data_IF_095825827774
#
_entry.id   IF_095825827774
#
_cell.length_a   1.000
_cell.length_b   1.000
_cell.length_c   1.000
_cell.angle_alpha   90.00
_cell.angle_beta   90.00
_cell.angle_gamma   90.00
#
_symmetry.space_group_name_H-M   'P 1'
#
loop_
_entity.id
_entity.type
_entity.pdbx_description
1 polymer ?
#
# COMPACT_ATOMS: atom_id res chain seq x y z
N UNK A 1 -20.98 -32.17 8.31
CA UNK A 1 -21.82 -32.26 6.61
C UNK A 1 -21.24 -30.91 5.68
N UNK A 2 -21.52 -29.66 6.55
CA UNK A 2 -20.77 -28.08 5.57
C UNK A 2 -19.25 -28.38 5.06
N UNK A 3 -18.52 -28.61 5.97
CA UNK A 3 -16.71 -28.85 5.78
C UNK A 3 -16.63 -30.17 4.29
N UNK A 4 -17.74 -31.17 4.87
CA UNK A 4 -17.61 -32.03 3.39
C UNK A 4 -18.04 -31.52 2.16
N UNK A 5 -19.10 -30.50 2.13
CA UNK A 5 -19.59 -29.79 0.66
C UNK A 5 -18.27 -29.14 0.50
N UNK A 6 -17.85 -28.03 1.27
CA UNK A 6 -16.55 -27.29 1.26
C UNK A 6 -14.93 -28.33 0.58
N UNK A 7 -15.04 -29.30 0.75
CA UNK A 7 -13.52 -29.87 0.15
C UNK A 7 -14.30 -30.60 -0.68
N UNK A 8 -15.69 -31.01 -0.88
CA UNK A 8 -16.03 -31.31 -2.36
C UNK A 8 -15.94 -30.20 -3.45
N UNK A 9 -16.33 -28.82 -2.84
CA UNK A 9 -16.43 -27.75 -4.07
C UNK A 9 -15.02 -27.69 -4.40
N UNK A 10 -13.72 -28.02 -3.56
CA UNK A 10 -12.87 -27.78 -3.81
C UNK A 10 -11.68 -28.62 -4.67
N UNK A 11 -12.45 -29.97 -4.30
CA UNK A 11 -11.92 -30.88 -5.41
C UNK A 11 -13.04 -31.52 -6.80
N UNK A 12 -13.74 -30.88 -6.68
CA UNK A 12 -14.75 -31.15 -7.74
C UNK A 12 -15.18 -29.96 -8.65
N UNK A 13 -15.27 -28.83 -7.89
CA UNK A 13 -15.92 -27.65 -8.82
C UNK A 13 -15.05 -26.35 -8.47
N UNK A 14 -13.74 -26.18 -8.98
CA UNK A 14 -12.69 -25.49 -8.91
C UNK A 14 -12.85 -24.15 -10.12
N UNK A 15 -13.57 -24.48 -10.89
CA UNK A 15 -14.03 -22.88 -11.93
C UNK A 15 -15.39 -22.29 -10.59
N UNK A 16 -15.90 -22.53 -9.76
CA UNK A 16 -17.05 -22.24 -9.15
C UNK A 16 -17.20 -21.26 -8.79
N UNK A 17 -18.13 -20.17 -8.81
CA UNK A 17 -18.28 -19.08 -8.54
C UNK A 17 -18.46 -18.56 -6.69
N UNK A 18 -18.33 -19.87 -6.44
CA UNK A 18 -18.44 -20.25 -5.23
C UNK A 18 -17.58 -20.33 -4.01
N UNK A 19 -15.99 -20.54 -5.08
CA UNK A 19 -15.04 -20.58 -4.98
C UNK A 19 -14.35 -19.56 -3.79
N UNK A 20 -14.31 -18.64 -3.65
CA UNK A 20 -14.66 -17.27 -2.78
C UNK A 20 -15.02 -17.32 -1.46
N UNK A 21 -16.37 -17.86 -1.69
CA UNK A 21 -17.11 -17.89 -0.24
C UNK A 21 -16.72 -19.18 0.36
N UNK A 22 -16.30 -20.22 -0.25
CA UNK A 22 -16.03 -21.07 0.67
C UNK A 22 -14.17 -21.01 1.05
N UNK A 23 -13.52 -20.34 0.48
CA UNK A 23 -12.17 -20.54 0.55
C UNK A 23 -12.45 -19.24 2.43
N UNK A 24 -13.11 -18.10 2.17
CA UNK A 24 -13.94 -16.83 3.24
C UNK A 24 -14.16 -18.17 4.21
N UNK A 25 -15.21 -18.75 4.10
CA UNK A 25 -15.48 -19.99 4.88
C UNK A 25 -14.74 -20.49 5.68
N UNK A 26 -13.68 -21.54 5.08
CA UNK A 26 -12.66 -22.00 5.85
C UNK A 26 -11.88 -21.44 6.89
N UNK A 27 -11.66 -20.22 6.14
CA UNK A 27 -10.52 -19.16 6.77
C UNK A 27 -11.48 -18.96 8.36
N UNK A 28 -12.52 -18.60 8.31
CA UNK A 28 -13.42 -17.86 9.26
C UNK A 28 -13.53 -19.52 10.64
N UNK A 29 -13.55 -20.46 9.96
CA UNK A 29 -13.82 -21.77 10.76
C UNK A 29 -12.86 -22.66 10.70
N UNK A 30 -11.64 -22.26 10.36
CA UNK A 30 -10.13 -23.16 10.64
C UNK A 30 -10.24 -23.37 11.87
N UNK A 31 -10.48 -22.99 12.86
CA UNK A 31 -10.61 -23.43 14.49
C UNK A 31 -11.49 -24.77 14.55
N UNK A 32 -12.55 -24.94 13.92
CA UNK A 32 -13.24 -26.32 14.42
C UNK A 32 -12.79 -27.80 13.14
N UNK A 33 -11.75 -27.53 11.90
CA UNK A 33 -11.41 -28.27 11.20
C UNK A 33 -10.36 -29.63 12.56
N UNK A 34 -10.59 -30.60 12.37
CA UNK A 34 -9.56 -31.34 12.68
C UNK A 34 -7.77 -31.40 11.91
N UNK A 35 -7.14 -30.84 12.95
CA UNK A 35 -5.79 -30.35 12.09
C UNK A 35 -4.74 -31.93 11.37
N UNK A 36 -5.51 -32.51 11.48
CA UNK A 36 -4.88 -34.05 11.06
C UNK A 36 -5.33 -33.44 9.12
N UNK A 37 -6.53 -33.07 8.86
CA UNK A 37 -6.89 -32.63 7.41
C UNK A 37 -6.16 -31.49 6.81
N UNK A 38 -5.38 -30.84 7.92
CA UNK A 38 -4.78 -29.57 7.26
C UNK A 38 -3.73 -29.62 5.91
N UNK A 39 -2.74 -30.42 6.19
CA UNK A 39 -1.92 -31.30 5.27
C UNK A 39 -2.32 -30.96 3.90
N UNK A 40 -3.35 -31.98 3.56
CA UNK A 40 -3.95 -32.77 2.54
C UNK A 40 -4.90 -31.21 2.32
N UNK A 41 -5.38 -30.28 2.57
CA UNK A 41 -6.03 -29.03 3.04
C UNK A 41 -5.25 -28.15 1.54
N UNK A 42 -3.90 -28.02 2.24
CA UNK A 42 -2.61 -26.90 2.24
C UNK A 42 -2.11 -28.00 0.76
N UNK A 43 -2.18 -28.72 0.68
CA UNK A 43 -2.33 -29.26 -0.56
C UNK A 43 -2.71 -29.20 -1.85
N UNK A 44 -3.73 -29.35 -1.28
CA UNK A 44 -4.97 -28.63 -2.71
C UNK A 44 -4.82 -27.00 -2.63
N UNK A 45 -5.09 -26.43 -1.78
CA UNK A 45 -5.18 -24.95 -1.97
C UNK A 45 -3.39 -24.19 -2.87
N UNK A 46 -2.41 -25.35 -2.28
CA UNK A 46 -1.59 -25.29 -3.39
C UNK A 46 -1.63 -25.75 -5.02
N UNK A 47 -1.77 -26.90 -4.87
CA UNK A 47 -2.37 -27.36 -6.53
C UNK A 47 -3.64 -26.03 -7.32
N UNK A 48 -4.58 -25.61 -6.51
CA UNK A 48 -5.21 -24.97 -7.10
C UNK A 48 -4.07 -23.58 -7.63
N UNK A 49 -3.22 -22.93 -6.71
CA UNK A 49 -2.85 -22.01 -6.96
C UNK A 49 -1.49 -22.21 -8.28
N UNK A 50 -1.28 -23.21 -8.23
CA UNK A 50 -0.55 -23.65 -9.81
C UNK A 50 -0.92 -23.67 -10.79
N UNK A 51 -2.13 -24.17 -10.81
CA UNK A 51 -3.04 -24.70 -12.25
C UNK A 51 -3.59 -23.33 -12.77
N UNK A 52 -3.24 -21.82 -12.03
CA UNK A 52 -3.48 -20.99 -12.88
C UNK A 52 -4.71 -20.52 -13.17
N UNK A 53 -5.30 -20.99 -12.70
CA UNK A 53 -6.67 -20.96 -13.32
C UNK A 53 -7.59 -19.94 -13.06
N UNK A 54 -7.29 -19.26 -11.52
CA UNK A 54 -7.74 -18.91 -10.63
C UNK A 54 -7.93 -16.96 -11.10
N UNK A 55 -8.99 -16.78 -10.80
CA UNK A 55 -8.37 -15.05 -10.93
C UNK A 55 -7.83 -14.75 -9.65
N UNK A 56 -7.70 -13.25 -9.73
CA UNK A 56 -6.77 -12.59 -8.79
C UNK A 56 -7.13 -12.67 -7.26
N UNK A 57 -8.34 -11.93 -7.28
CA UNK A 57 -9.31 -12.59 -6.20
C UNK A 57 -9.39 -13.95 -5.14
N UNK A 58 -9.59 -14.74 -6.77
CA UNK A 58 -9.58 -15.77 -5.77
C UNK A 58 -8.05 -16.97 -5.23
N UNK A 59 -7.01 -16.10 -6.14
CA UNK A 59 -5.79 -16.36 -5.74
C UNK A 59 -5.55 -15.51 -4.27
N UNK A 60 -5.55 -14.43 -4.04
CA UNK A 60 -5.82 -13.63 -3.00
C UNK A 60 -6.51 -14.23 -1.64
N UNK A 61 -7.50 -14.56 -1.62
CA UNK A 61 -8.56 -15.78 -0.77
C UNK A 61 -7.73 -16.89 -0.46
N UNK A 62 -7.37 -17.74 -0.88
CA UNK A 62 -6.24 -19.03 -1.24
C UNK A 62 -5.27 -18.76 -0.29
N UNK A 63 -4.86 -18.36 -1.07
CA UNK A 63 -3.29 -17.91 0.21
C UNK A 63 -3.71 -17.04 1.38
N UNK A 64 -4.87 -16.38 1.88
CA UNK A 64 -5.47 -15.89 2.92
C UNK A 64 -5.63 -16.94 3.81
N UNK A 65 -6.61 -17.62 3.33
CA UNK A 65 -6.96 -19.05 3.85
C UNK A 65 -5.98 -20.03 4.59
N UNK A 66 -4.76 -20.32 3.17
CA UNK A 66 -3.89 -21.19 4.07
C UNK A 66 -3.08 -20.29 5.12
N UNK A 67 -2.95 -19.18 4.98
CA UNK A 67 -2.38 -18.24 6.18
C UNK A 67 -3.09 -18.73 7.66
N UNK A 68 -4.96 -18.60 7.76
CA UNK A 68 -5.47 -18.50 8.77
C UNK A 68 -5.44 -19.82 9.24
N UNK A 69 -5.22 -20.93 8.30
CA UNK A 69 -5.33 -22.25 8.80
C UNK A 69 -4.10 -22.52 9.55
N UNK A 70 -2.45 -21.79 9.12
CA UNK A 70 -1.54 -22.72 9.49
C UNK A 70 -1.24 -21.02 10.97
N UNK A 71 -1.86 -19.88 11.38
CA UNK A 71 -2.21 -19.24 12.42
C UNK A 71 -2.72 -19.66 13.37
N UNK A 72 -3.22 -20.69 13.46
CA UNK A 72 -4.17 -21.28 14.67
C UNK A 72 -3.61 -22.25 15.11
N UNK A 73 -4.58 -23.62 14.89
CA UNK A 73 -4.06 -24.48 15.52
C UNK A 73 -3.31 -25.61 14.77
N UNK A 74 -3.28 -25.11 13.56
CA UNK A 74 -1.87 -25.19 12.25
C UNK A 74 -0.58 -25.01 12.89
N UNK A 75 -0.25 -24.02 13.87
CA UNK A 75 1.06 -23.54 14.17
C UNK A 75 1.88 -24.60 14.87
N UNK A 76 1.09 -25.04 14.95
CA UNK A 76 1.97 -26.39 15.90
C UNK A 76 2.34 -27.48 14.68
N UNK A 77 1.68 -27.24 13.85
CA UNK A 77 2.32 -28.56 12.10
C UNK A 77 3.08 -27.32 11.99
N UNK A 78 4.50 -27.87 11.69
CA UNK A 78 5.94 -27.22 11.44
C UNK A 78 6.13 -27.80 9.42
N UNK A 79 4.74 -27.33 8.91
CA UNK A 79 4.42 -27.14 7.73
C UNK A 79 5.19 -25.68 6.81
N UNK A 80 5.64 -25.95 6.04
CA UNK A 80 7.00 -24.78 5.43
C UNK A 80 5.90 -24.25 4.63
N UNK A 81 5.39 -22.80 4.54
CA UNK A 81 4.59 -22.00 4.01
C UNK A 81 5.58 -21.22 2.83
N UNK A 82 6.66 -21.69 2.48
CA UNK A 82 7.55 -21.28 1.47
C UNK A 82 6.71 -20.89 -0.11
N UNK A 83 6.32 -21.45 -0.06
CA UNK A 83 5.60 -21.34 -1.88
C UNK A 83 4.35 -20.34 -1.60
N UNK A 84 3.68 -20.39 -0.24
CA UNK A 84 2.43 -19.09 -0.40
C UNK A 84 3.14 -17.82 0.23
N UNK A 85 4.54 -17.58 0.46
CA UNK A 85 5.09 -16.43 0.55
C UNK A 85 5.82 -15.81 -0.41
N UNK A 86 6.02 -16.93 -1.82
CA UNK A 86 6.60 -16.65 -3.02
C UNK A 86 5.26 -16.10 -3.65
N UNK A 87 4.21 -17.27 -3.91
CA UNK A 87 3.27 -16.21 -4.60
C UNK A 87 2.19 -15.32 -4.07
N UNK A 88 2.36 -15.30 -2.97
CA UNK A 88 1.91 -13.73 -2.27
C UNK A 88 3.23 -12.70 -2.59
N UNK A 89 4.28 -12.51 -2.76
CA UNK A 89 5.11 -11.51 -3.15
C UNK A 89 5.12 -11.42 -4.78
N UNK A 90 4.95 -12.13 -5.68
CA UNK A 90 4.49 -12.27 -6.61
C UNK A 90 3.22 -11.50 -7.28
N UNK A 91 2.26 -11.96 -6.25
CA UNK A 91 1.11 -11.40 -6.85
C UNK A 91 0.62 -9.66 -5.91
N UNK A 92 1.49 -9.35 -5.44
CA UNK A 92 1.50 -7.85 -4.72
C UNK A 92 1.72 -7.00 -5.84
N UNK A 93 2.90 -7.46 -6.96
CA UNK A 93 3.12 -6.19 -8.09
C UNK A 93 1.60 -6.67 -9.06
N UNK A 94 0.75 -7.30 -9.24
CA UNK A 94 -0.30 -7.38 -9.97
C UNK A 94 -1.01 -6.22 -9.34
N UNK A 95 -1.37 -6.00 -7.99
CA UNK A 95 -2.19 -4.81 -7.42
C UNK A 95 -1.87 -3.53 -7.88
N UNK A 96 -2.58 -2.99 -8.45
CA UNK A 96 -2.08 -1.61 -9.54
C UNK A 96 -3.46 -0.51 -9.16
N UNK A 97 -3.04 0.39 -9.44
CA UNK A 97 -4.14 2.28 -8.70
C UNK A 97 -5.39 2.06 -10.05
N UNK A 98 -5.12 1.31 -11.10
CA UNK A 98 -6.12 0.98 -12.39
C UNK A 98 -7.69 0.03 -12.37
N UNK A 99 -7.66 -0.69 -11.02
CA UNK A 99 -8.53 -1.23 -10.80
C UNK A 99 -9.24 -0.74 -9.30
N UNK A 100 -10.50 -1.59 -9.00
CA UNK A 100 -11.41 -1.42 -7.38
C UNK A 100 -10.35 -1.85 -6.50
N UNK A 101 -10.38 -0.96 -5.49
CA UNK A 101 -9.06 -0.99 -4.22
C UNK A 101 -9.54 -2.32 -3.32
N UNK A 102 -11.55 -2.98 -3.17
CA UNK A 102 -11.46 -3.83 -2.65
C UNK A 102 -10.53 -5.31 -2.40
N UNK A 103 -9.47 -5.73 -3.63
CA UNK A 103 -8.64 -6.83 -2.95
C UNK A 103 -7.11 -6.17 -2.29
N UNK A 104 -7.31 -4.64 -1.88
CA UNK A 104 -6.24 -4.78 -1.00
C UNK A 104 -6.39 -4.72 0.48
N UNK A 105 -8.01 -4.86 0.34
CA UNK A 105 -8.04 -4.97 1.95
C UNK A 105 -7.84 -6.74 2.47
N UNK A 106 -7.62 -7.61 1.62
CA UNK A 106 -7.84 -8.47 1.80
C UNK A 106 -6.06 -9.03 1.53
N UNK A 107 -5.37 -8.13 1.22
CA UNK A 107 -3.46 -8.16 1.15
C UNK A 107 -3.39 -8.02 2.24
N UNK A 108 -4.14 -6.54 3.05
CA UNK A 108 -3.91 -5.97 4.51
C UNK A 108 -4.22 -7.31 5.15
N UNK A 109 -5.01 -7.66 5.55
CA UNK A 109 -5.89 -8.47 6.27
C UNK A 109 -4.53 -9.89 6.13
N UNK A 110 -4.22 -10.56 5.40
CA UNK A 110 -3.66 -11.37 4.94
C UNK A 110 -1.84 -11.38 5.02
N UNK A 111 -1.37 -9.84 4.86
CA UNK A 111 -0.07 -9.77 5.57
C UNK A 111 -0.02 -9.80 7.07
N UNK A 112 -1.09 -8.71 7.78
CA UNK A 112 -1.18 -9.27 9.02
C UNK A 112 -1.37 -10.30 9.71
N UNK A 113 -1.56 -11.67 9.04
CA UNK A 113 -1.78 -12.90 9.99
C UNK A 113 -0.62 -12.93 9.51
N UNK A 114 -0.13 -12.99 8.03
CA UNK A 114 1.53 -14.00 7.40
C UNK A 114 2.54 -13.46 8.56
N UNK A 115 2.80 -11.98 8.67
CA UNK A 115 4.08 -11.17 9.14
C UNK A 115 3.92 -10.83 10.48
N UNK A 116 2.49 -10.49 10.78
CA UNK A 116 2.17 -9.98 12.59
C UNK A 116 2.35 -11.59 13.29
N UNK A 117 0.98 -11.90 13.05
CA UNK A 117 0.36 -13.50 14.10
C UNK A 117 1.76 -14.51 14.05
N UNK A 118 2.45 -14.71 12.81
CA UNK A 118 3.53 -15.99 12.31
C UNK A 118 4.88 -15.03 12.25
N UNK A 119 5.42 -14.15 12.88
CA UNK A 119 6.61 -13.49 13.28
C UNK A 119 8.00 -14.25 13.79
N UNK A 120 7.87 -15.27 14.22
CA UNK A 120 8.31 -16.22 14.95
C UNK A 120 9.14 -17.06 13.59
N UNK A 121 8.18 -17.13 12.68
CA UNK A 121 8.82 -17.90 11.49
C UNK A 121 8.72 -17.84 10.25
N UNK A 122 9.26 -16.27 10.45
CA UNK A 122 9.36 -15.32 9.01
C UNK A 122 10.65 -15.20 9.29
N UNK A 123 12.07 -15.69 8.50
CA UNK A 123 12.97 -14.62 8.04
C UNK A 123 13.07 -13.10 7.87
N UNK A 124 14.04 -12.47 8.53
CA UNK A 124 14.33 -11.24 8.83
C UNK A 124 14.45 -10.83 7.16
N UNK A 125 15.30 -11.62 6.41
CA UNK A 125 15.08 -11.04 5.26
C UNK A 125 14.02 -11.67 4.37
N UNK A 126 13.19 -11.90 4.84
CA UNK A 126 11.95 -12.26 3.95
C UNK A 126 11.00 -10.72 4.14
N UNK A 127 11.23 -9.97 5.78
CA UNK A 127 10.36 -8.93 5.98
C UNK A 127 11.58 -7.49 5.81
N UNK A 128 12.37 -7.89 5.09
CA UNK A 128 13.27 -6.32 4.59
C UNK A 128 12.45 -6.68 3.19
N UNK A 129 12.79 -7.64 2.18
CA UNK A 129 11.88 -7.81 1.08
C UNK A 129 10.26 -7.17 1.07
N UNK A 130 9.64 -7.73 2.00
CA UNK A 130 8.20 -7.77 1.88
C UNK A 130 8.32 -6.04 2.16
N UNK A 131 8.98 -5.76 3.39
CA UNK A 131 9.24 -4.02 3.36
C UNK A 131 9.03 -3.13 2.05
N UNK A 132 10.15 -3.54 1.34
CA UNK A 132 10.59 -2.95 0.21
C UNK A 132 9.80 -2.81 -0.76
N UNK A 133 8.88 -3.78 -1.29
CA UNK A 133 7.91 -4.04 -2.17
C UNK A 133 6.94 -3.41 -1.62
N UNK A 134 6.40 -3.28 -0.67
CA UNK A 134 5.17 -2.96 -0.07
C UNK A 134 5.43 -0.95 -0.41
N UNK A 135 6.56 -0.93 0.16
CA UNK A 135 6.91 0.54 -0.32
C UNK A 135 7.11 1.16 -1.40
N UNK A 136 7.48 0.31 -2.49
CA UNK A 136 7.30 0.21 -3.78
C UNK A 136 5.24 0.35 -4.10
N UNK A 137 5.03 -0.28 -3.94
CA UNK A 137 3.81 -0.84 -4.50
C UNK A 137 2.82 0.54 -3.74
N UNK A 138 3.09 1.09 -2.48
CA UNK A 138 2.56 2.72 -1.95
C UNK A 138 2.86 4.08 -2.73
N UNK A 139 3.49 3.92 -4.13
CA UNK A 139 3.44 4.46 -4.58
C UNK A 139 2.78 4.51 -5.95
N UNK A 140 2.33 3.48 -6.18
CA UNK A 140 1.66 3.06 -7.70
C UNK A 140 -0.26 2.64 -7.28
N UNK A 141 -0.41 2.95 -6.50
CA UNK A 141 -1.75 2.40 -5.28
C UNK A 141 -2.63 3.75 -5.26
N UNK A 142 -3.88 3.84 -4.69
CA UNK A 142 -4.61 4.98 -4.10
C UNK A 142 -4.52 5.36 -3.32
N UNK A 143 -4.83 6.72 -2.55
CA UNK A 143 -4.25 6.94 -1.59
C UNK A 143 -4.92 5.96 0.43
N UNK A 144 -5.73 5.70 0.21
CA UNK A 144 -6.47 4.74 0.92
C UNK A 144 -5.46 3.51 1.24
N UNK A 145 -4.94 2.95 0.31
CA UNK A 145 -4.16 1.69 -0.20
C UNK A 145 -3.29 2.20 0.24
N UNK A 146 -2.48 3.25 -0.11
CA UNK A 146 -1.02 3.80 0.62
C UNK A 146 -1.16 3.50 1.94
N UNK A 147 -2.07 4.40 2.66
CA UNK A 147 -2.38 4.60 4.08
C UNK A 147 -2.03 3.02 4.67
N UNK A 148 -3.28 2.52 4.34
CA UNK A 148 -2.97 1.19 4.67
C UNK A 148 -1.71 0.17 4.92
N UNK A 149 -1.46 0.21 3.65
CA UNK A 149 0.40 -0.31 3.46
C UNK A 149 1.14 0.47 4.35
N UNK A 150 1.29 1.72 4.59
CA UNK A 150 2.50 1.97 5.11
C UNK A 150 2.20 2.06 6.73
N UNK A 151 1.06 1.47 7.26
CA UNK A 151 0.78 1.22 8.88
C UNK A 151 0.83 0.01 8.76
N UNK A 152 0.76 -1.21 7.34
CA UNK A 152 1.28 -2.33 7.61
C UNK A 152 2.74 -2.35 7.83
N UNK A 153 3.38 -1.38 7.04
CA UNK A 153 5.19 -1.67 7.11
C UNK A 153 5.72 -0.85 8.49
N UNK A 154 4.81 0.28 9.27
CA UNK A 154 5.24 0.46 10.34
C UNK A 154 5.17 -0.94 11.60
N UNK A 155 4.03 -1.11 11.34
CA UNK A 155 3.72 -2.57 12.26
C UNK A 155 4.68 -3.34 12.01
N UNK A 156 5.39 -3.62 10.96
CA UNK A 156 6.46 -4.81 10.41
C UNK A 156 7.74 -4.02 11.20
N UNK A 157 7.84 -2.67 10.98
CA UNK A 157 9.30 -2.00 11.73
C UNK A 157 9.23 -2.57 13.05
N UNK A 158 8.41 -2.27 13.59
CA UNK A 158 8.23 -2.86 15.29
C UNK A 158 8.27 -3.88 15.65
N UNK A 159 7.82 -4.77 14.72
CA UNK A 159 7.90 -6.39 14.82
C UNK A 159 9.63 -6.81 14.68
N UNK A 160 9.81 -6.41 13.92
CA UNK A 160 11.53 -6.94 13.26
C UNK A 160 12.66 -5.69 13.46
N UNK A 161 12.97 -5.50 14.79
CA UNK A 161 14.10 -4.52 15.09
C UNK A 161 15.44 -4.32 14.54
N UNK A 162 15.25 -5.05 13.26
CA UNK A 162 16.59 -4.78 12.08
C UNK A 162 15.99 -4.17 10.98
N UNK A 163 15.19 -3.60 10.56
CA UNK A 163 14.21 -2.84 9.40
C UNK A 163 14.91 -2.03 9.12
N UNK A 164 15.32 -1.69 10.21
CA UNK A 164 16.05 0.44 10.29
C UNK A 164 17.64 0.39 9.01
N UNK A 165 17.73 -1.03 9.26
CA UNK A 165 18.50 -0.61 7.93
C UNK A 165 18.27 -0.84 6.24
N UNK A 166 16.99 -0.81 5.89
CA UNK A 166 16.69 -0.09 5.10
C UNK A 166 16.32 1.36 5.14
N UNK A 167 16.76 2.10 5.88
CA UNK A 167 16.43 3.41 6.27
C UNK A 167 18.04 4.02 6.15
N UNK A 168 19.21 3.68 6.15
CA UNK A 168 20.35 3.98 6.00
C UNK A 168 20.91 3.26 4.57
N UNK A 169 21.76 4.46 4.06
CA UNK A 169 22.43 3.79 2.83
C UNK A 169 23.02 2.89 2.49
N UNK A 170 23.69 2.39 3.78
CA UNK A 170 24.83 1.27 4.14
C UNK A 170 24.34 0.28 3.34
N UNK A 171 25.44 -0.67 2.41
CA UNK A 171 25.08 -1.88 1.94
C UNK A 171 26.08 -3.15 2.89
N UNK A 172 24.76 -3.98 3.94
CA UNK A 172 25.36 -4.70 4.78
C UNK A 172 26.17 -6.32 3.88
N UNK A 173 25.63 -6.35 2.96
CA UNK A 173 25.89 -7.43 2.09
C UNK A 173 26.72 -7.98 0.62
N UNK A 174 27.13 -8.74 0.68
CA UNK A 174 27.37 -9.25 -1.09
C UNK A 174 26.47 -9.24 -1.72
N UNK A 175 26.07 -8.22 -3.45
CA UNK A 175 25.35 -9.08 -4.25
C UNK A 175 24.59 -7.14 -4.03
N UNK A 176 23.55 -7.44 -5.48
CA UNK A 176 22.80 -6.27 -5.65
C UNK A 176 21.16 -6.72 -5.40
N UNK A 177 20.72 -5.53 -5.53
CA UNK A 177 18.71 -5.63 -4.74
C UNK A 177 18.28 -5.95 -6.16
N UNK A 178 17.57 -6.98 -6.50
CA UNK A 178 17.20 -7.35 -7.68
C UNK A 178 15.70 -7.10 -7.70
N UNK A 179 14.66 -6.30 -7.68
CA UNK A 179 13.28 -6.13 -7.55
C UNK A 179 12.26 -7.16 -8.10
N UNK A 180 12.82 -8.02 -9.51
CA UNK A 180 12.29 -8.81 -10.45
C UNK A 180 12.02 -9.97 -9.48
N UNK A 181 12.82 -10.58 -8.70
CA UNK A 181 13.21 -11.85 -8.29
C UNK A 181 11.52 -12.06 -7.81
N UNK A 182 11.26 -13.83 -7.68
CA UNK A 182 9.91 -13.30 -7.38
C UNK A 182 10.30 -14.67 -5.79
N UNK A 183 11.51 -14.87 -5.55
CA UNK A 183 11.50 -14.89 -4.09
C UNK A 183 12.22 -13.93 -3.64
N UNK A 184 11.47 -13.99 -2.03
CA UNK A 184 11.57 -12.81 -1.35
C UNK A 184 12.87 -12.73 -0.51
N UNK A 185 13.51 -13.82 0.01
CA UNK A 185 14.67 -14.34 0.40
C UNK A 185 15.81 -14.19 -0.30
N UNK A 186 16.07 -14.50 -1.65
CA UNK A 186 17.14 -14.30 -2.79
C UNK A 186 16.91 -12.75 -3.34
N UNK A 187 16.26 -11.73 -2.86
CA UNK A 187 16.06 -10.40 -3.50
C UNK A 187 17.04 -9.70 -3.41
N UNK A 188 17.38 -10.11 -2.11
CA UNK A 188 18.85 -8.99 -1.35
C UNK A 188 18.30 -7.80 -0.95
N UNK A 189 17.26 -7.86 -0.40
CA UNK A 189 16.50 -6.31 0.00
C UNK A 189 17.73 -5.55 1.24
N UNK A 190 18.53 -6.09 1.72
CA UNK A 190 19.16 -5.74 3.01
C UNK A 190 20.41 -4.87 2.11
N UNK A 191 20.58 -4.91 1.04
CA UNK A 191 21.18 -3.98 0.06
C UNK A 191 20.94 -2.74 -0.51
N UNK A 192 19.68 -2.16 -0.44
CA UNK A 192 18.96 -1.54 -0.56
C UNK A 192 18.51 -0.41 0.57
N UNK A 193 18.51 0.56 -0.09
CA UNK A 193 17.83 1.88 0.84
C UNK A 193 16.35 2.06 0.73
N UNK A 194 15.39 2.66 1.54
CA UNK A 194 13.56 2.92 1.39
C UNK A 194 13.85 3.94 0.57
N UNK A 195 14.24 4.37 -0.41
CA UNK A 195 13.98 5.76 -1.43
C UNK A 195 12.45 5.97 -1.49
N UNK A 196 11.61 5.01 -1.63
CA UNK A 196 10.05 5.12 -1.63
C UNK A 196 9.43 6.50 -0.72
N UNK A 197 10.09 6.33 0.49
CA UNK A 197 9.39 7.05 1.58
C UNK A 197 9.72 8.67 1.33
N UNK A 198 10.83 9.16 0.78
CA UNK A 198 10.86 10.22 0.43
C UNK A 198 9.81 11.07 -1.13
N UNK A 199 9.66 10.28 -1.85
CA UNK A 199 8.56 10.45 -2.80
C UNK A 199 6.97 10.30 -2.15
N UNK A 200 7.11 9.40 -1.26
CA UNK A 200 5.71 9.72 -0.69
C UNK A 200 5.12 10.49 0.20
N UNK A 201 6.34 11.26 1.13
CA UNK A 201 6.63 12.64 1.48
C UNK A 201 5.97 13.65 1.10
N UNK A 202 6.35 14.09 -0.49
CA UNK A 202 5.63 14.64 -1.21
C UNK A 202 4.40 14.35 -2.00
N UNK A 203 3.37 13.43 -1.51
CA UNK A 203 1.83 12.69 -2.22
C UNK A 203 0.88 13.81 -1.83
N UNK A 204 -0.18 13.67 -2.68
CA UNK A 204 -0.98 14.92 -2.27
C UNK A 204 -1.67 14.77 -0.95
N UNK A 205 -1.74 13.46 -0.75
CA UNK A 205 -2.47 13.24 0.31
C UNK A 205 -1.75 13.24 1.84
N UNK A 206 -2.25 14.59 2.69
CA UNK A 206 -1.78 14.82 4.26
C UNK A 206 -1.38 13.48 4.89
N UNK A 207 -2.36 13.00 5.23
CA UNK A 207 -1.77 11.82 6.39
C UNK A 207 -1.13 10.59 5.61
N UNK A 208 -0.74 10.83 4.09
CA UNK A 208 0.37 9.74 3.14
C UNK A 208 1.74 10.38 3.88
N UNK A 209 1.80 12.22 3.60
CA UNK A 209 3.13 12.46 3.84
C UNK A 209 3.77 11.86 5.64
N UNK A 210 2.48 12.14 6.43
CA UNK A 210 2.54 11.85 7.57
C UNK A 210 3.09 10.58 8.13
N UNK A 211 2.42 9.68 7.59
CA UNK A 211 3.24 8.46 7.50
C UNK A 211 4.38 8.20 7.19
N UNK A 212 4.54 8.76 6.12
CA UNK A 212 5.81 9.18 5.57
C UNK A 212 6.97 9.52 5.98
N UNK A 213 7.07 10.41 7.06
CA UNK A 213 7.86 10.89 8.10
C UNK A 213 7.67 10.49 8.93
N UNK A 214 6.98 9.61 9.56
CA UNK A 214 7.16 8.96 10.48
C UNK A 214 7.83 7.72 10.35
N UNK A 215 7.63 7.43 9.30
CA UNK A 215 8.47 5.58 9.01
C UNK A 215 10.20 6.50 8.86
N UNK A 216 10.43 7.40 7.75
CA UNK A 216 11.83 8.16 7.89
C UNK A 216 12.45 8.27 9.07
N UNK A 217 11.64 8.58 10.27
CA UNK A 217 11.85 8.99 11.37
C UNK A 217 12.76 7.32 12.13
N UNK A 218 12.20 6.23 11.47
CA UNK A 218 12.29 4.74 12.76
C UNK A 218 11.57 4.53 13.12
N UNK A 219 10.25 5.20 12.85
CA UNK A 219 8.61 4.66 13.22
C UNK A 219 9.23 4.85 14.98
N UNK A 220 9.61 5.91 15.22
CA UNK A 220 9.12 6.51 16.77
C UNK A 220 8.02 6.53 17.69
N UNK A 221 7.78 5.48 18.96
CA UNK A 221 6.64 5.47 19.68
C UNK A 221 6.65 6.44 20.07
N UNK A 222 7.16 7.16 20.43
CA UNK A 222 7.14 8.67 21.93
C UNK A 222 8.26 9.89 21.05
N UNK A 223 7.62 10.91 20.91
CA UNK A 223 8.27 12.29 20.72
C UNK A 223 7.69 12.99 19.44
N UNK A 224 8.39 14.11 18.36
CA UNK A 224 7.94 14.89 18.02
C UNK A 224 7.42 14.46 17.12
N UNK A 225 8.01 13.37 16.52
CA UNK A 225 7.80 13.11 14.63
C UNK A 225 6.85 11.37 15.20
N UNK A 226 6.71 11.58 16.05
CA UNK A 226 5.70 10.25 16.74
C UNK A 226 4.10 10.37 15.94
N UNK A 227 3.25 9.49 15.32
CA UNK A 227 2.11 9.55 14.75
C UNK A 227 0.99 10.05 15.80
N UNK A 228 0.10 10.38 16.09
CA UNK A 228 -1.34 10.36 16.65
C UNK A 228 -1.52 9.75 16.92
N UNK A 229 -2.07 9.55 18.51
CA UNK A 229 -2.46 8.46 19.16
C UNK A 229 -3.74 7.53 18.40
N UNK A 230 -4.81 8.67 17.33
CA UNK A 230 -5.93 8.12 16.82
C UNK A 230 -5.42 7.10 15.40
N UNK A 231 -4.31 7.69 14.75
CA UNK A 231 -3.54 6.91 13.70
C UNK A 231 -2.63 5.78 14.20
N UNK A 232 -2.19 5.25 15.32
CA UNK A 232 -1.53 4.66 15.62
C UNK A 232 -1.57 3.28 16.43
N UNK A 233 -2.76 3.44 17.05
CA UNK A 233 -3.95 2.44 17.51
C UNK A 233 -5.15 1.63 16.28
N UNK A 234 -5.23 2.51 15.18
CA UNK A 234 -5.84 1.83 14.52
C UNK A 234 -5.77 0.80 13.66
N UNK A 235 -6.12 -0.57 12.86
CA UNK A 235 -5.70 -1.60 12.45
C UNK A 235 -5.31 -0.80 10.90
N UNK A 236 -4.23 -1.51 9.81
CA UNK A 236 -3.87 -0.99 8.78
C UNK A 236 -5.37 -1.45 7.75
N UNK A 237 -6.49 -2.23 7.82
CA UNK A 237 -7.84 -2.41 7.41
C UNK A 237 -8.61 -1.11 7.86
N UNK A 238 -8.95 -1.06 9.18
CA UNK A 238 -9.61 0.55 9.54
C UNK A 238 -9.34 1.59 8.87
N UNK A 239 -7.65 1.91 8.74
CA UNK A 239 -7.40 3.04 8.08
C UNK A 239 -7.86 3.08 6.90
N UNK A 240 -7.60 2.08 6.15
CA UNK A 240 -8.09 1.99 4.64
C UNK A 240 -9.52 2.18 4.26
N UNK A 241 -10.34 1.73 5.34
CA UNK A 241 -11.75 1.54 5.38
C UNK A 241 -12.01 3.75 5.69
N UNK A 242 -11.67 4.04 6.53
CA UNK A 242 -11.70 5.25 7.09
C UNK A 242 -11.33 6.43 5.95
N UNK A 243 -10.09 6.44 5.64
CA UNK A 243 -9.66 6.90 4.33
C UNK A 243 -10.29 6.54 2.76
N UNK A 244 -11.56 5.90 2.36
CA UNK A 244 -11.88 5.29 1.45
C UNK A 244 -12.59 6.77 0.74
N UNK A 245 -12.00 6.94 -0.59
CA UNK A 245 -12.92 8.00 -1.02
C UNK A 245 -14.63 7.69 -1.65
N UNK A 246 -15.02 5.95 -0.94
CA UNK A 246 -16.42 5.99 -1.57
C UNK A 246 -17.29 6.86 -0.93
N UNK A 247 -17.12 7.23 0.27
CA UNK A 247 -18.16 8.01 0.78
C UNK A 247 -18.26 9.16 -0.11
N UNK A 248 -17.11 10.17 -0.77
CA UNK A 248 -17.02 11.13 -1.79
C UNK A 248 -16.56 12.24 -0.53
N UNK A 249 -16.09 11.82 0.70
CA UNK A 249 -16.28 12.64 1.45
C UNK A 249 -14.29 13.15 1.37
N UNK A 250 -13.74 14.12 1.87
CA UNK A 250 -12.12 14.03 1.85
C UNK A 250 -11.88 14.15 3.27
N UNK A 251 -11.49 13.13 4.02
CA UNK A 251 -10.87 12.57 5.16
C UNK A 251 -9.47 12.94 4.41
N UNK A 252 -8.30 13.54 5.49
CA UNK A 252 -9.16 15.11 6.07
C UNK A 252 -9.52 15.81 5.17
N UNK A 253 -10.58 17.07 5.86
CA UNK A 253 -10.96 18.05 5.20
C UNK A 253 -9.81 18.92 4.55
N UNK A 254 -10.41 18.83 2.70
CA UNK A 254 -9.44 19.83 2.27
C UNK A 254 -9.31 21.39 2.84
N UNK A 255 -7.67 21.67 3.67
CA UNK A 255 -7.68 23.24 3.76
C UNK A 255 -8.37 24.19 3.20
N UNK A 256 -9.67 24.95 3.24
CA UNK A 256 -10.06 26.13 2.42
C UNK A 256 -8.82 27.19 2.94
N UNK A 257 -8.32 27.31 1.17
CA UNK A 257 -7.17 28.08 0.84
C UNK A 257 -7.96 29.52 1.38
N UNK A 258 -8.22 30.19 2.61
CA UNK A 258 -7.74 30.65 3.11
C UNK A 258 -7.24 31.60 2.04
N UNK A 259 -7.05 32.71 1.76
CA UNK A 259 -6.12 33.68 1.22
C UNK A 259 -5.11 34.48 2.68
N UNK A 260 -4.09 33.37 2.39
CA UNK A 260 -3.32 34.19 3.51
C UNK A 260 -2.84 35.35 3.48
N UNK A 261 -3.84 36.06 4.52
CA UNK A 261 -3.53 37.53 4.12
C UNK A 261 -3.48 38.11 2.73
N UNK A 262 -4.05 39.32 2.68
CA UNK A 262 -3.37 40.22 1.57
C UNK A 262 -1.96 40.46 1.74
N UNK A 263 -0.40 39.64 1.43
CA UNK A 263 -0.08 40.17 0.85
C UNK A 263 0.52 41.40 0.55
N UNK A 264 0.12 42.09 0.64
CA UNK A 264 -0.11 43.96 0.60
C UNK A 264 1.67 43.51 -0.44
N UNK A 265 1.24 43.37 -1.69
CA UNK A 265 2.53 43.31 -3.19
C UNK A 265 3.07 44.96 -2.74
N UNK A 266 3.98 45.17 -1.77
CA UNK A 266 4.60 45.98 -1.68
C UNK A 266 5.14 46.11 -3.12
N UNK A 267 4.97 47.24 -3.29
CA UNK A 267 4.94 48.17 -4.65
C UNK A 267 6.58 48.46 -5.05
N UNK A 268 7.31 47.21 -5.17
CA UNK A 268 8.58 47.33 -4.49
C UNK A 268 9.01 46.39 -4.85
N UNK A 269 9.27 45.19 -5.23
CA UNK A 269 9.51 44.05 -5.69
C UNK A 269 9.82 44.74 -7.02
N UNK A 270 11.11 45.32 -7.57
CA UNK A 270 11.93 46.03 -8.69
C UNK A 270 12.28 44.68 -9.47
N UNK A 271 11.21 44.31 -10.35
CA UNK A 271 11.64 43.35 -11.54
C UNK A 271 13.43 43.64 -11.65
N UNK A 272 14.23 42.51 -11.86
CA UNK A 272 15.61 42.65 -12.29
C UNK A 272 16.03 43.60 -13.60
N UNK A 273 15.22 43.66 -14.31
CA UNK A 273 15.38 44.96 -15.13
C UNK A 273 14.03 45.77 -15.50
N UNK A 274 15.16 46.69 -15.53
CA UNK A 274 14.76 48.42 -15.52
C UNK A 274 13.81 48.48 -16.49
N UNK A 275 13.96 48.16 -18.19
CA UNK A 275 13.12 48.35 -19.40
C UNK A 275 11.15 47.51 -19.11
N UNK A 276 11.46 46.65 -17.86
CA UNK A 276 10.48 45.77 -17.81
C UNK A 276 9.90 46.85 -16.85
N UNK A 277 10.23 47.31 -15.87
CA UNK A 277 9.30 47.99 -14.48
C UNK A 277 8.75 49.19 -15.54
N UNK A 278 9.15 50.47 -16.84
CA UNK A 278 9.07 51.11 -17.21
C UNK A 278 7.90 50.67 -18.19
N UNK A 279 8.09 49.45 -18.92
CA UNK A 279 6.44 49.43 -19.32
C UNK A 279 5.17 48.83 -18.82
N UNK A 280 5.70 48.26 -17.42
CA UNK A 280 4.31 48.06 -16.63
C UNK A 280 4.07 49.17 -15.89
N UNK A 281 4.68 50.38 -15.71
CA UNK A 281 4.11 51.60 -15.08
C UNK A 281 3.58 52.09 -16.25
N UNK A 282 3.79 52.19 -17.74
CA UNK A 282 3.24 52.89 -18.60
C UNK A 282 1.79 52.42 -18.62
N UNK A 283 1.91 51.14 -18.61
CA UNK A 283 0.08 50.05 -18.84
C UNK A 283 -0.37 49.92 -17.35
N UNK A 284 0.12 50.19 -16.37
CA UNK A 284 -0.43 50.63 -15.33
C UNK A 284 -0.83 51.81 -15.17
N UNK A 285 -1.02 53.04 -15.68
CA UNK A 285 -0.93 54.37 -15.45
C UNK A 285 -2.18 54.71 -16.35
N UNK A 286 -2.27 53.98 -17.59
CA UNK A 286 -3.54 53.90 -18.43
C UNK A 286 -4.93 53.33 -17.51
N UNK A 287 -5.66 53.77 -17.02
CA UNK A 287 -6.64 53.36 -16.77
C UNK A 287 -7.34 52.26 -17.50
N UNK A 288 -7.67 50.83 -17.07
CA UNK A 288 -8.19 49.81 -17.52
C UNK A 288 -9.12 50.55 -17.98
N UNK A 289 -9.93 49.94 -19.55
CA UNK A 289 -10.72 50.29 -20.06
C UNK A 289 -11.10 49.22 -19.60
N UNK A 290 -12.20 48.69 -18.60
CA UNK A 290 -12.82 46.95 -18.79
C UNK A 290 -13.55 46.91 -19.87
N UNK A 291 -12.65 46.65 -20.86
CA UNK A 291 -13.61 45.84 -22.20
C UNK A 291 -13.42 43.74 -21.85
N UNK A 292 -14.63 43.40 -22.01
CA UNK A 292 -14.80 42.02 -21.90
C UNK A 292 -14.16 41.47 -23.29
N UNK A 293 -13.24 41.07 -22.54
CA UNK A 293 -12.15 40.38 -23.67
C UNK A 293 -12.75 38.71 -24.18
N UNK A 294 -13.29 39.00 -25.07
CA UNK A 294 -13.82 37.67 -25.61
C UNK A 294 -13.16 37.00 -26.88
N UNK A 295 -12.15 35.79 -25.55
CA UNK A 295 -10.80 35.34 -26.21
C UNK A 295 -11.38 34.13 -27.56
N UNK A 296 -12.95 34.08 -27.77
CA UNK A 296 -13.59 33.28 -28.94
C UNK A 296 -13.14 33.93 -30.05
N UNK A 297 -12.63 35.36 -30.67
CA UNK A 297 -12.51 35.77 -31.56
C UNK A 297 -11.28 35.71 -31.89
N UNK A 298 -10.04 35.16 -31.28
CA UNK A 298 -8.76 34.68 -32.24
C UNK A 298 -9.01 33.45 -32.07
N UNK A 299 -10.17 32.15 -32.26
CA UNK A 299 -10.03 31.26 -32.32
C UNK A 299 -10.24 30.90 -34.22
N UNK A 300 -10.56 31.78 -34.49
CA UNK A 300 -11.39 31.96 -36.20
C UNK A 300 -10.29 31.95 -36.69
N UNK A 301 -9.37 32.24 -36.78
CA UNK A 301 -8.33 32.80 -37.47
C UNK A 301 -6.97 32.20 -38.09
N UNK A 302 -7.51 30.79 -37.44
CA UNK A 302 -6.21 29.60 -37.44
C UNK A 302 -6.73 28.63 -38.22
N UNK A 303 -7.85 28.86 -38.72
CA UNK A 303 -8.71 28.05 -39.59
C UNK A 303 -8.74 28.39 -41.22
N UNK A 304 -7.59 28.81 -41.99
CA UNK A 304 -7.60 29.09 -43.17
C UNK A 304 -6.14 28.94 -43.75
#
# INVERSE_FOLDING_TARGET
>A
MVFVTYFRILKKAQRSPLLPAVLEGLAKFAHLINVEFFDDLLVVLHTLIESGDLSYQESLHCVQTAFHILSGQGDVLNIDPMKFYTHLYKTLFKLHAGATNDSVEIVLQCLNVMLTKRRKQVSQQRALAFIKRLCTLALQVLPNSSIGILATTRILMHTFPKTDLLLDNESQGSGVFLPELDEPEYCNAQNTALWELHALRRHYHPIVQRFAAHLMAGAPSEGSEALKPELSRRSAVELFETYSMAAMTFNPPVESSNPKKKDKFLQGDSFLNEDLNELVKRHCSEVAIESPLDFTKYLKTSLR
#
